data_IF_784922803824
#
_entry.id   IF_784922803824
#
_cell.length_a   1.000
_cell.length_b   1.000
_cell.length_c   1.000
_cell.angle_alpha   90.00
_cell.angle_beta   90.00
_cell.angle_gamma   90.00
#
_symmetry.space_group_name_H-M   'P 1'
#
loop_
_entity.id
_entity.type
_entity.pdbx_description
1 polymer ?
#
# COMPACT_ATOMS: atom_id res chain seq x y z
N UNK A 1 -11.24 -5.42 -18.64
CA UNK A 1 -11.67 -4.42 -17.32
C UNK A 1 -9.83 -4.28 -16.57
N UNK A 2 -9.62 -2.97 -16.02
CA UNK A 2 -8.32 -2.64 -15.51
C UNK A 2 -8.29 -3.37 -14.03
N UNK A 3 -7.20 -3.98 -13.66
CA UNK A 3 -7.04 -4.63 -12.29
C UNK A 3 -6.95 -3.66 -11.38
N UNK A 4 -8.70 -2.70 -10.77
CA UNK A 4 -7.91 -1.74 -9.72
C UNK A 4 -7.15 -1.46 -8.13
N UNK A 5 -6.41 -2.91 -7.97
CA UNK A 5 -6.09 -2.78 -7.14
C UNK A 5 -4.56 -2.67 -6.84
N UNK A 6 -4.15 -1.86 -6.29
CA UNK A 6 -2.77 -1.84 -5.80
C UNK A 6 -1.97 -2.80 -5.24
N UNK A 7 -1.13 -3.51 -5.62
CA UNK A 7 -0.38 -5.02 -5.15
C UNK A 7 0.78 -4.78 -4.86
N UNK A 8 1.66 -3.15 -5.17
CA UNK A 8 3.00 -3.08 -4.90
C UNK A 8 2.63 -2.30 -3.66
N UNK A 9 2.45 -1.06 -3.49
CA UNK A 9 2.37 -0.37 -2.27
C UNK A 9 3.24 0.13 -2.26
N UNK A 10 4.20 0.44 -1.26
CA UNK A 10 5.70 1.04 -1.58
C UNK A 10 6.86 0.02 -2.14
N UNK A 11 6.07 -1.36 -2.57
CA UNK A 11 7.45 -1.96 -2.38
C UNK A 11 8.74 -2.23 -1.76
N UNK A 12 9.70 -2.71 -2.31
CA UNK A 12 11.04 -3.19 -1.12
C UNK A 12 11.72 -1.96 -0.42
N UNK A 13 11.17 -0.96 -0.62
CA UNK A 13 11.89 0.43 -0.34
C UNK A 13 10.76 1.19 0.65
N UNK A 14 10.08 1.06 1.62
CA UNK A 14 9.31 1.79 2.36
C UNK A 14 9.73 2.80 2.57
N UNK A 15 9.10 4.32 2.45
CA UNK A 15 9.58 5.47 3.13
C UNK A 15 9.63 5.58 4.68
N UNK A 16 11.24 5.73 5.09
CA UNK A 16 11.21 6.29 6.38
C UNK A 16 10.50 6.71 7.37
N UNK A 17 9.79 6.73 8.28
CA UNK A 17 8.69 7.15 8.62
C UNK A 17 9.05 8.34 9.92
N UNK A 18 10.31 8.45 9.77
CA UNK A 18 10.52 9.39 10.62
C UNK A 18 10.51 10.01 11.96
N UNK A 19 9.62 8.92 12.88
CA UNK A 19 8.60 9.07 14.08
C UNK A 19 9.65 9.76 15.02
N UNK A 20 8.34 11.23 15.51
CA UNK A 20 9.08 11.82 17.23
C UNK A 20 10.10 10.95 17.51
N UNK A 21 11.22 12.10 18.19
CA UNK A 21 11.97 11.31 19.21
C UNK A 21 13.03 10.10 18.48
N UNK A 22 13.03 10.02 16.95
CA UNK A 22 13.61 8.54 16.39
C UNK A 22 12.83 7.66 16.82
N UNK A 23 11.60 7.15 17.23
CA UNK A 23 10.64 6.09 17.55
C UNK A 23 11.14 4.94 15.97
N UNK A 24 11.52 3.85 17.28
CA UNK A 24 11.29 2.51 16.00
C UNK A 24 9.81 2.03 15.45
N UNK A 25 9.08 2.40 16.42
CA UNK A 25 7.32 1.65 16.71
C UNK A 25 6.73 3.19 16.84
N UNK A 26 5.68 3.07 16.19
CA UNK A 26 4.33 3.95 16.60
C UNK A 26 3.28 3.15 16.91
N UNK A 27 2.74 2.96 18.22
CA UNK A 27 1.72 1.91 18.65
C UNK A 27 0.61 3.03 18.80
N UNK A 28 -0.51 2.92 18.06
CA UNK A 28 -1.57 3.25 18.13
C UNK A 28 -2.55 2.93 18.40
N UNK A 29 -3.59 2.85 20.06
CA UNK A 29 -4.42 2.29 20.76
C UNK A 29 -6.08 2.93 20.02
N UNK A 30 -6.52 2.18 19.83
CA UNK A 30 -8.08 2.28 18.87
C UNK A 30 -8.94 1.54 20.35
N UNK A 31 -9.93 2.46 20.65
CA UNK A 31 -10.82 1.98 21.31
C UNK A 31 -12.24 2.36 20.65
N UNK A 32 -13.10 0.84 20.19
CA UNK A 32 -13.97 0.81 19.16
C UNK A 32 -15.64 1.03 20.50
N UNK A 33 -16.24 2.24 20.53
CA UNK A 33 -17.41 2.76 21.15
C UNK A 33 -18.52 2.65 20.01
N UNK A 34 -19.52 1.32 19.44
CA UNK A 34 -20.30 1.07 19.54
C UNK A 34 -22.15 0.50 19.98
N UNK A 35 -21.44 0.66 21.18
CA UNK A 35 -22.42 0.12 22.36
C UNK A 35 -23.58 0.90 22.09
N UNK A 36 -25.29 0.65 21.74
CA UNK A 36 -25.90 1.90 21.54
C UNK A 36 -26.36 2.08 19.79
N UNK A 37 -25.46 1.42 19.23
CA UNK A 37 -25.42 2.07 17.84
C UNK A 37 -25.87 0.72 16.95
N UNK A 38 -25.21 -0.68 17.72
CA UNK A 38 -25.48 -1.93 17.00
C UNK A 38 -27.29 -1.76 16.37
N UNK A 39 -26.98 -3.01 15.38
CA UNK A 39 -28.31 -3.27 14.89
C UNK A 39 -29.52 -4.39 16.05
N UNK A 40 -30.33 -2.88 15.79
CA UNK A 40 -31.43 -3.32 16.95
C UNK A 40 -32.66 -2.95 16.53
N UNK A 41 -34.19 -3.67 16.36
CA UNK A 41 -35.40 -2.88 16.30
C UNK A 41 -35.51 -2.11 17.04
N UNK A 42 -35.41 -1.47 18.09
CA UNK A 42 -35.53 0.02 18.60
C UNK A 42 -34.85 1.04 17.92
N UNK A 43 -34.08 0.65 17.49
CA UNK A 43 -32.76 1.73 16.41
C UNK A 43 -33.44 1.38 14.87
N UNK A 44 -34.86 1.27 14.79
CA UNK A 44 -35.48 1.05 13.43
C UNK A 44 -34.63 -0.01 12.26
N UNK A 45 -33.81 -1.10 12.92
CA UNK A 45 -33.25 -2.24 11.90
C UNK A 45 -34.17 -3.37 12.24
N UNK A 46 -34.11 -3.89 10.54
CA UNK A 46 -34.76 -5.33 10.03
C UNK A 46 -34.54 -6.47 11.57
N UNK A 47 -33.46 -6.61 12.12
CA UNK A 47 -33.02 -7.27 13.07
C UNK A 47 -32.23 -7.09 14.35
N UNK A 48 -32.14 -8.41 15.18
CA UNK A 48 -31.10 -8.08 16.29
C UNK A 48 -29.67 -8.36 15.88
N UNK A 49 -28.79 -7.45 16.47
CA UNK A 49 -27.23 -7.67 16.39
C UNK A 49 -26.80 -9.33 16.45
N UNK A 50 -25.91 -9.64 15.85
CA UNK A 50 -25.05 -11.05 16.05
C UNK A 50 -23.74 -10.97 15.64
N UNK A 51 -23.20 -9.98 15.80
CA UNK A 51 -21.88 -9.74 15.43
C UNK A 51 -21.32 -9.01 16.55
N UNK A 52 -19.44 -9.85 17.01
CA UNK A 52 -18.82 -9.38 17.75
C UNK A 52 -19.59 -9.12 19.74
N UNK A 53 -19.39 -10.96 19.74
CA UNK A 53 -20.53 -10.85 21.22
C UNK A 53 -19.57 -11.82 21.74
N UNK A 54 -19.80 -12.53 23.24
CA UNK A 54 -19.64 -13.85 23.58
C UNK A 54 -20.82 -15.11 23.55
N UNK A 55 -21.63 -14.58 22.16
CA UNK A 55 -22.35 -15.82 21.83
C UNK A 55 -22.21 -16.66 20.36
N UNK A 56 -20.90 -17.82 20.34
CA UNK A 56 -20.41 -18.23 19.30
C UNK A 56 -21.53 -18.69 18.46
N UNK A 57 -21.88 -18.03 17.25
CA UNK A 57 -22.56 -18.59 15.87
C UNK A 57 -23.95 -17.97 16.17
N UNK A 58 -23.68 -16.76 16.97
CA UNK A 58 -25.61 -15.50 17.18
C UNK A 58 -25.60 -15.66 15.85
N UNK A 59 -26.75 -15.72 15.38
CA UNK A 59 -27.51 -15.41 14.28
C UNK A 59 -28.54 -13.93 14.96
N UNK A 60 -28.51 -13.12 13.65
CA UNK A 60 -29.81 -12.18 13.71
C UNK A 60 -30.97 -12.56 13.79
N UNK A 61 -32.04 -11.79 14.62
CA UNK A 61 -33.53 -12.80 14.78
C UNK A 61 -34.02 -11.40 14.22
N UNK A 62 -34.73 -11.54 12.64
CA UNK A 62 -35.71 -10.34 12.47
C UNK A 62 -36.97 -10.44 12.79
N UNK A 63 -37.07 -8.97 13.23
CA UNK A 63 -38.66 -8.84 13.89
C UNK A 63 -38.22 -8.52 15.20
N UNK A 64 -37.20 -9.39 15.82
CA UNK A 64 -37.33 -9.62 17.28
C UNK A 64 -36.11 -8.95 18.21
N UNK A 65 -35.96 -8.79 19.07
CA UNK A 65 -35.29 -8.38 20.18
C UNK A 65 -34.28 -9.44 20.62
N UNK A 66 -32.98 -8.99 20.94
CA UNK A 66 -31.93 -10.34 21.24
C UNK A 66 -31.36 -10.18 22.72
N UNK A 67 -32.40 -10.51 23.59
CA UNK A 67 -32.35 -9.68 25.19
C UNK A 67 -30.63 -10.37 25.83
N UNK A 68 -29.82 -11.47 25.17
CA UNK A 68 -28.61 -11.61 25.73
C UNK A 68 -27.62 -11.20 25.24
N UNK A 69 -27.84 -10.85 23.69
CA UNK A 69 -27.01 -9.70 22.75
C UNK A 69 -26.77 -8.25 23.40
N UNK A 70 -28.17 -7.62 23.57
CA UNK A 70 -28.25 -6.23 23.70
C UNK A 70 -27.40 -6.78 25.37
N UNK A 71 -27.80 -7.45 26.28
CA UNK A 71 -27.08 -6.77 27.70
C UNK A 71 -25.45 -7.66 27.51
N UNK A 72 -24.87 -7.73 26.51
CA UNK A 72 -23.65 -7.94 25.95
C UNK A 72 -23.27 -6.68 25.85
N UNK A 73 -23.95 -6.00 24.89
CA UNK A 73 -23.57 -4.68 24.58
C UNK A 73 -23.95 -4.14 25.45
N UNK A 74 -24.25 -3.71 26.25
CA UNK A 74 -25.01 -2.80 27.83
C UNK A 74 -23.38 -3.04 28.12
N UNK A 75 -22.95 -4.22 28.53
CA UNK A 75 -21.70 -4.14 29.60
C UNK A 75 -20.59 -3.81 29.07
N UNK A 76 -20.66 -3.04 27.64
CA UNK A 76 -18.85 -2.13 27.08
C UNK A 76 -19.66 -1.28 27.72
N UNK A 77 -20.98 -0.53 27.45
CA UNK A 77 -21.15 0.97 27.97
C UNK A 77 -21.20 1.03 28.82
N UNK A 78 -21.72 0.00 29.95
CA UNK A 78 -22.20 0.25 31.39
C UNK A 78 -20.47 -0.27 31.90
N UNK A 79 -19.47 -1.13 31.81
CA UNK A 79 -18.46 -1.50 32.90
C UNK A 79 -17.45 -1.81 32.25
N UNK A 80 -17.74 -1.98 30.74
CA UNK A 80 -15.91 -2.29 30.28
C UNK A 80 -15.53 -1.04 29.70
N UNK A 81 -15.67 -0.08 29.21
CA UNK A 81 -15.25 1.18 28.98
C UNK A 81 -14.53 1.84 30.07
N UNK A 82 -15.60 1.81 31.50
CA UNK A 82 -14.78 2.42 32.77
C UNK A 82 -13.76 1.90 32.94
N UNK A 83 -13.28 0.53 33.08
CA UNK A 83 -12.20 0.14 32.70
C UNK A 83 -11.33 -0.24 32.10
N UNK A 84 -11.26 0.12 30.89
CA UNK A 84 -10.74 0.68 29.77
C UNK A 84 -9.93 1.96 30.01
N UNK A 85 -10.78 3.00 30.28
CA UNK A 85 -11.10 4.20 30.77
C UNK A 85 -9.91 4.79 31.50
N UNK A 86 -9.71 3.60 33.34
CA UNK A 86 -9.03 4.08 34.19
C UNK A 86 -7.05 3.12 33.67
N UNK A 87 -7.57 2.42 32.84
CA UNK A 87 -6.50 1.79 32.74
C UNK A 87 -5.24 2.35 31.89
N UNK A 88 -6.16 3.16 31.04
CA UNK A 88 -5.33 4.26 30.20
C UNK A 88 -5.13 5.53 30.65
N UNK A 89 -5.86 6.03 31.48
CA UNK A 89 -5.62 7.38 32.08
C UNK A 89 -4.64 6.96 33.53
N UNK A 90 -4.60 5.60 33.78
CA UNK A 90 -3.72 5.44 34.98
C UNK A 90 -2.33 5.51 34.02
N UNK A 91 -2.17 5.00 33.29
CA UNK A 91 -0.75 4.88 32.32
C UNK A 91 -1.04 5.54 31.38
N UNK A 92 -1.09 6.99 31.32
CA UNK A 92 -1.00 8.46 30.75
C UNK A 92 -0.61 7.40 29.34
N UNK A 93 -1.63 6.46 28.94
CA UNK A 93 -1.77 6.15 27.46
C UNK A 93 -2.66 6.71 26.56
N UNK A 94 -2.42 7.25 25.46
CA UNK A 94 -3.30 8.07 24.38
C UNK A 94 -4.44 7.50 23.49
N UNK A 95 -5.62 7.65 22.92
CA UNK A 95 -6.24 6.60 22.17
C UNK A 95 -6.83 7.26 21.46
N UNK A 96 -7.46 6.62 20.33
CA UNK A 96 -8.62 7.14 19.47
C UNK A 96 -9.64 6.28 19.71
N UNK A 97 -10.75 7.02 19.51
CA UNK A 97 -11.73 6.51 19.60
C UNK A 97 -12.39 6.36 18.45
N UNK A 98 -12.72 5.44 17.96
CA UNK A 98 -13.87 4.90 16.87
C UNK A 98 -15.30 4.91 17.20
N UNK A 99 -16.19 6.10 17.41
CA UNK A 99 -17.20 6.24 18.32
C UNK A 99 -18.28 6.25 16.70
N UNK A 100 -19.36 5.53 16.94
CA UNK A 100 -20.14 5.39 16.21
C UNK A 100 -21.16 6.32 16.72
N UNK A 101 -21.71 7.60 15.46
CA UNK A 101 -22.29 8.36 15.79
C UNK A 101 -23.86 8.66 16.53
N UNK A 102 -24.71 7.89 16.36
CA UNK A 102 -25.71 6.95 17.12
C UNK A 102 -25.45 6.45 18.48
N UNK A 103 -24.12 5.99 18.97
CA UNK A 103 -23.99 5.32 20.41
C UNK A 103 -23.12 6.52 21.07
N UNK A 104 -22.52 6.98 20.27
CA UNK A 104 -21.86 8.50 21.15
C UNK A 104 -23.13 9.61 21.55
N UNK A 105 -24.50 9.25 21.16
CA UNK A 105 -25.40 9.92 21.62
C UNK A 105 -26.80 9.66 22.29
N UNK A 106 -26.00 8.52 23.10
CA UNK A 106 -26.48 7.77 23.70
C UNK A 106 -25.99 7.58 25.17
N UNK A 107 -24.27 8.22 24.69
CA UNK A 107 -23.41 8.08 26.07
C UNK A 107 -22.80 9.25 26.82
N UNK A 108 -23.81 9.96 27.04
CA UNK A 108 -23.01 11.02 27.34
C UNK A 108 -21.80 11.31 28.97
N UNK A 109 -22.00 10.57 29.10
CA UNK A 109 -20.82 10.24 30.35
C UNK A 109 -19.89 9.86 30.00
N UNK A 110 -19.70 8.51 28.92
CA UNK A 110 -18.50 8.06 28.66
C UNK A 110 -18.03 9.30 27.38
N UNK A 111 -19.01 9.71 26.59
CA UNK A 111 -18.48 10.58 25.84
C UNK A 111 -17.49 12.35 26.79
N UNK A 112 -18.07 12.61 27.87
CA UNK A 112 -17.39 13.69 28.25
C UNK A 112 -15.76 13.01 29.09
N UNK A 113 -15.65 12.13 29.61
CA UNK A 113 -14.61 11.05 29.79
C UNK A 113 -13.52 11.01 28.94
N UNK A 114 -13.97 10.39 27.45
CA UNK A 114 -13.13 10.88 26.21
C UNK A 114 -12.14 12.44 26.12
N UNK A 115 -13.23 13.14 26.38
CA UNK A 115 -12.90 14.68 26.20
C UNK A 115 -12.05 15.07 27.01
N UNK A 116 -12.48 14.34 28.31
CA UNK A 116 -11.54 14.75 29.67
C UNK A 116 -10.01 14.65 29.70
N UNK A 117 -10.33 13.10 28.72
CA UNK A 117 -9.24 12.52 28.92
C UNK A 117 -7.85 12.70 27.17
N UNK A 118 -8.48 13.99 26.78
CA UNK A 118 -7.83 14.66 25.64
C UNK A 118 -7.62 13.52 24.05
N UNK A 119 -8.44 12.08 24.72
CA UNK A 119 -8.53 11.47 23.47
C UNK A 119 -9.23 11.91 22.23
N UNK A 120 -8.45 11.16 21.15
CA UNK A 120 -9.25 11.76 19.67
C UNK A 120 -10.55 11.05 19.73
N UNK A 121 -11.60 11.41 19.08
CA UNK A 121 -12.61 10.76 18.82
C UNK A 121 -12.78 10.87 17.12
N UNK A 122 -12.53 9.97 16.66
CA UNK A 122 -13.14 9.65 14.95
C UNK A 122 -14.15 8.90 14.46
N UNK A 123 -14.72 9.31 13.78
CA UNK A 123 -16.07 8.77 13.12
C UNK A 123 -16.03 7.10 12.67
N UNK A 124 -16.78 6.46 13.58
CA UNK A 124 -17.02 5.26 12.98
C UNK A 124 -18.42 4.64 12.24
N UNK A 125 -18.61 6.11 11.62
CA UNK A 125 -20.28 5.95 10.79
C UNK A 125 -21.04 6.06 11.47
N UNK A 126 -21.98 6.51 11.14
CA UNK A 126 -23.16 6.53 11.77
C UNK A 126 -24.12 5.80 12.57
N UNK A 127 -24.56 4.43 12.26
CA UNK A 127 -24.78 2.96 12.76
C UNK A 127 -23.65 1.89 12.91
N UNK A 128 -23.32 1.36 13.84
CA UNK A 128 -22.55 0.22 12.99
C UNK A 128 -23.16 -1.14 12.52
N UNK A 129 -23.29 -0.96 11.49
CA UNK A 129 -23.62 -1.73 10.40
C UNK A 129 -23.22 -2.57 9.19
N UNK A 130 -23.69 -3.44 8.68
CA UNK A 130 -22.84 -3.64 7.49
C UNK A 130 -23.10 -2.97 6.06
N UNK A 131 -22.08 -2.68 5.64
CA UNK A 131 -22.59 -1.47 4.32
C UNK A 131 -22.07 -2.41 3.21
N UNK A 132 -21.76 -3.28 3.41
CA UNK A 132 -21.47 -4.49 2.01
C UNK A 132 -22.39 -4.41 0.48
N UNK A 133 -23.82 -4.04 1.10
CA UNK A 133 -24.74 -3.69 0.16
C UNK A 133 -25.48 -2.87 -0.29
N UNK A 134 -25.04 -1.34 0.53
CA UNK A 134 -25.28 -0.37 1.57
C UNK A 134 -25.42 0.49 -0.56
N UNK A 135 -26.74 0.75 -0.91
CA UNK A 135 -26.68 2.20 -2.09
C UNK A 135 -25.85 3.05 -1.80
N UNK A 136 -24.80 3.61 -2.62
CA UNK A 136 -23.70 4.80 -2.64
C UNK A 136 -25.21 5.89 -2.38
N UNK A 137 -25.69 6.15 -2.73
CA UNK A 137 -26.46 7.82 -1.93
C UNK A 137 -27.18 7.28 -0.47
N UNK A 138 -27.46 6.45 -0.48
CA UNK A 138 -27.54 6.04 1.12
C UNK A 138 -26.57 6.24 1.86
N UNK A 139 -25.91 5.48 1.72
CA UNK A 139 -24.16 5.48 2.52
C UNK A 139 -23.36 7.14 2.78
N UNK A 140 -23.56 7.81 1.12
CA UNK A 140 -23.46 9.22 1.43
C UNK A 140 -23.81 10.14 2.40
N UNK A 141 -25.42 9.82 2.31
CA UNK A 141 -26.44 10.53 3.65
C UNK A 141 -25.77 9.71 4.91
N UNK A 142 -25.57 8.64 5.16
CA UNK A 142 -24.94 8.45 6.42
C UNK A 142 -24.06 9.34 6.82
N UNK A 143 -22.90 9.22 5.85
CA UNK A 143 -21.84 9.84 6.16
C UNK A 143 -21.62 11.25 6.89
N UNK A 144 -23.09 12.17 5.88
CA UNK A 144 -22.95 13.21 6.32
C UNK A 144 -23.71 13.37 7.52
N UNK A 145 -24.63 12.32 8.02
CA UNK A 145 -25.67 12.46 9.08
C UNK A 145 -24.56 11.88 10.19
N UNK A 146 -23.37 10.85 10.19
CA UNK A 146 -22.19 10.56 11.07
C UNK A 146 -21.67 12.01 11.32
N UNK A 147 -21.11 12.41 10.30
CA UNK A 147 -20.82 14.02 10.52
C UNK A 147 -21.14 15.23 11.18
N UNK A 148 -22.87 15.32 11.15
CA UNK A 148 -23.11 16.49 11.70
C UNK A 148 -23.88 15.88 13.31
N UNK A 149 -23.66 14.61 13.27
CA UNK A 149 -24.05 14.11 14.83
C UNK A 149 -22.86 14.12 15.87
N UNK A 150 -21.33 13.53 15.08
CA UNK A 150 -20.28 14.11 15.65
C UNK A 150 -19.60 15.41 16.01
N UNK A 151 -20.09 16.06 15.25
CA UNK A 151 -20.48 17.85 15.58
C UNK A 151 -21.42 18.29 16.91
N UNK A 152 -22.27 17.53 16.55
CA UNK A 152 -23.02 18.06 18.02
C UNK A 152 -22.89 17.30 19.24
N UNK A 153 -22.32 15.93 19.04
CA UNK A 153 -21.76 15.60 20.24
C UNK A 153 -20.77 15.85 20.80
N UNK A 154 -20.05 16.51 20.41
CA UNK A 154 -18.88 16.44 20.55
C UNK A 154 -17.71 18.12 20.57
N UNK A 155 -19.20 19.14 19.65
CA UNK A 155 -18.64 20.67 19.25
C UNK A 155 -17.39 20.65 18.16
N UNK A 156 -16.99 19.87 17.55
CA UNK A 156 -16.56 19.50 16.48
C UNK A 156 -16.55 18.60 15.28
N UNK A 157 -16.20 18.65 14.43
CA UNK A 157 -16.57 17.72 13.53
C UNK A 157 -15.75 16.62 13.43
N UNK A 158 -15.70 15.31 12.44
CA UNK A 158 -14.74 14.46 13.00
C UNK A 158 -13.51 14.39 11.86
N UNK A 159 -12.61 14.55 12.02
CA UNK A 159 -11.19 14.41 11.44
C UNK A 159 -10.83 13.01 10.71
N UNK A 160 -11.02 12.03 11.67
CA UNK A 160 -10.86 10.65 11.32
C UNK A 160 -12.17 9.83 10.67
N UNK A 161 -12.08 9.08 9.74
CA UNK A 161 -12.97 7.99 9.72
C UNK A 161 -13.02 6.28 9.42
N UNK A 162 -13.02 5.85 9.47
CA UNK A 162 -13.55 4.18 9.97
C UNK A 162 -14.93 3.71 9.61
N UNK A 163 -15.17 2.72 9.08
CA UNK A 163 -16.50 1.85 8.91
C UNK A 163 -16.28 0.64 9.80
N UNK A 164 -15.42 0.20 9.11
CA UNK A 164 -15.16 -1.41 9.18
C UNK A 164 -15.73 -2.45 8.34
N UNK A 165 -16.97 -2.42 8.79
CA UNK A 165 -17.71 -3.30 7.57
C UNK A 165 -18.57 -2.43 6.58
N UNK A 166 -17.28 -1.97 5.63
CA UNK A 166 -17.78 -0.97 4.60
C UNK A 166 -18.38 -1.61 3.15
N UNK A 167 -18.67 -0.62 2.79
CA UNK A 167 -19.19 -1.12 1.05
C UNK A 167 -18.05 -0.92 0.15
N UNK A 168 -17.83 -1.38 -1.20
CA UNK A 168 -16.82 -0.88 -2.16
C UNK A 168 -16.87 0.62 -2.30
N UNK A 169 -18.38 1.27 -1.92
CA UNK A 169 -18.15 2.42 -2.46
C UNK A 169 -17.34 3.57 -0.98
N UNK A 170 -17.07 3.01 0.15
CA UNK A 170 -17.10 3.98 1.18
C UNK A 170 -15.91 4.48 1.40
N UNK A 171 -15.07 4.04 1.13
CA UNK A 171 -13.50 5.22 1.46
C UNK A 171 -13.67 6.36 0.23
N UNK A 172 -13.94 5.58 -1.47
CA UNK A 172 -14.18 6.70 -2.42
C UNK A 172 -15.26 8.00 -1.57
N UNK A 173 -16.64 7.36 -1.03
CA UNK A 173 -17.41 8.46 -0.61
C UNK A 173 -16.91 9.53 0.21
N UNK A 174 -16.00 8.74 1.24
CA UNK A 174 -15.41 9.44 2.33
C UNK A 174 -14.06 10.25 1.77
N UNK A 175 -13.90 10.04 1.22
CA UNK A 175 -12.55 10.71 0.45
C UNK A 175 -13.00 12.31 -0.36
N UNK A 176 -14.42 12.29 -1.03
CA UNK A 176 -15.44 13.11 -2.09
C UNK A 176 -15.78 14.12 -0.66
N UNK A 177 -16.18 13.40 0.53
CA UNK A 177 -16.24 14.26 1.47
C UNK A 177 -15.45 15.35 1.79
N UNK A 178 -14.32 14.98 1.76
CA UNK A 178 -13.12 15.66 1.86
C UNK A 178 -12.58 16.99 2.97
N UNK A 179 -13.30 16.54 3.91
CA UNK A 179 -12.83 17.00 5.66
C UNK A 179 -11.92 15.91 6.26
N UNK A 180 -11.80 15.26 6.14
CA UNK A 180 -11.08 13.60 6.98
C UNK A 180 -9.10 14.43 6.69
N UNK A 181 -8.63 14.12 7.29
CA UNK A 181 -7.16 14.13 7.69
C UNK A 181 -6.77 12.66 7.74
N UNK A 182 -7.67 11.80 7.77
CA UNK A 182 -7.39 10.38 7.31
C UNK A 182 -8.50 9.75 7.32
N UNK A 183 -8.10 8.43 6.18
CA UNK A 183 -9.34 7.18 6.26
C UNK A 183 -8.44 5.64 7.17
N UNK A 184 -9.24 5.22 7.15
CA UNK A 184 -8.70 3.97 7.53
C UNK A 184 -9.55 2.55 7.74
N UNK A 185 -10.12 2.42 6.50
CA UNK A 185 -10.65 1.22 5.85
C UNK A 185 -9.77 0.47 5.16
N UNK A 186 -8.84 0.06 5.41
CA UNK A 186 -7.51 -0.66 4.43
C UNK A 186 -6.72 -1.64 5.54
N UNK A 187 -6.55 -2.41 5.51
CA UNK A 187 -5.19 -3.52 6.17
C UNK A 187 -4.07 -4.29 5.62
N UNK A 188 -3.82 -3.19 4.85
CA UNK A 188 -2.80 -3.47 2.97
C UNK A 188 -1.44 -2.69 3.21
N UNK A 189 -1.14 -2.18 4.57
CA UNK A 189 0.29 -1.86 4.94
C UNK A 189 0.51 -1.24 6.31
N UNK A 190 1.77 -1.49 6.59
CA UNK A 190 2.47 -1.36 8.02
C UNK A 190 2.65 0.22 8.45
N UNK A 191 2.37 1.37 7.10
CA UNK A 191 2.63 2.73 6.94
C UNK A 191 1.15 2.94 6.50
N UNK A 192 0.98 4.47 6.95
CA UNK A 192 0.36 5.33 6.12
C UNK A 192 0.56 5.56 5.02
N UNK A 193 -0.49 5.80 3.51
CA UNK A 193 0.29 5.95 2.26
C UNK A 193 -1.35 7.14 2.00
N UNK A 194 -0.73 7.85 1.08
CA UNK A 194 -1.62 8.53 -0.04
C UNK A 194 -2.44 7.85 -1.07
N UNK A 195 -3.70 8.54 -1.26
CA UNK A 195 -4.34 7.48 -2.61
C UNK A 195 -5.09 8.91 -2.95
N UNK A 196 -4.81 8.67 -4.18
CA UNK A 196 -5.80 9.80 -5.02
C UNK A 196 -6.86 9.23 -5.50
N UNK A 197 -7.98 10.42 -5.40
CA UNK A 197 -9.05 9.95 -5.50
C UNK A 197 -10.04 11.21 -6.08
N UNK A 198 -10.41 10.80 -7.75
CA UNK A 198 -10.66 12.16 -8.38
C UNK A 198 -10.26 13.25 -8.04
N UNK A 199 -8.57 13.40 -8.23
CA UNK A 199 -7.40 14.47 -7.62
C UNK A 199 -7.61 14.76 -6.68
N UNK A 200 -8.30 14.38 -5.72
CA UNK A 200 -7.70 14.76 -3.71
C UNK A 200 -7.13 13.48 -3.40
N UNK A 201 -6.31 14.02 -2.70
CA UNK A 201 -5.55 13.33 -2.24
C UNK A 201 -6.00 12.73 -0.82
N UNK A 202 -6.08 11.66 -0.39
CA UNK A 202 -6.95 11.09 1.04
C UNK A 202 -5.35 10.43 1.45
N UNK A 203 -5.19 10.86 3.05
CA UNK A 203 -4.41 10.02 3.54
C UNK A 203 -5.05 8.48 4.30
N UNK A 204 -4.69 7.59 3.86
CA UNK A 204 -4.84 5.77 4.65
C UNK A 204 -3.81 5.93 5.33
N UNK A 205 -4.66 5.68 6.83
CA UNK A 205 -3.64 5.13 7.78
C UNK A 205 -4.44 3.57 8.18
N UNK A 206 -3.94 2.31 7.28
CA UNK A 206 -4.20 1.13 7.48
C UNK A 206 -4.79 0.88 8.99
N UNK A 207 -5.40 0.52 9.55
CA UNK A 207 -5.93 -0.31 10.79
C UNK A 207 -5.80 -2.26 10.71
N UNK A 208 -5.82 -2.72 11.37
CA UNK A 208 -5.99 -4.00 12.05
C UNK A 208 -7.22 -5.11 11.96
N UNK A 209 -6.98 -6.36 11.88
CA UNK A 209 -7.97 -7.53 11.98
C UNK A 209 -7.98 -8.46 12.80
N UNK A 210 -6.42 -8.49 13.08
CA UNK A 210 -5.72 -9.44 13.70
C UNK A 210 -5.06 -9.33 14.91
N UNK A 211 -4.54 -8.04 14.95
CA UNK A 211 -3.87 -7.54 16.16
C UNK A 211 -5.39 -6.76 16.96
N UNK A 212 -6.55 -7.32 16.95
CA UNK A 212 -7.65 -6.62 17.59
C UNK A 212 -8.14 -7.56 18.45
N UNK A 213 -8.88 -7.14 19.74
CA UNK A 213 -9.60 -8.11 20.34
C UNK A 213 -10.62 -8.48 19.79
N UNK A 214 -11.32 -8.04 19.03
CA UNK A 214 -12.40 -8.45 17.78
C UNK A 214 -12.18 -10.14 17.74
N UNK A 215 -11.06 -10.71 17.77
CA UNK A 215 -10.82 -12.46 17.87
C UNK A 215 -11.17 -12.89 19.09
N UNK A 216 -11.21 -12.24 20.42
CA UNK A 216 -12.28 -13.02 21.23
C UNK A 216 -13.76 -13.31 21.07
N UNK A 217 -14.49 -12.51 20.03
CA UNK A 217 -15.59 -13.04 19.56
C UNK A 217 -15.90 -13.83 18.35
N UNK A 218 -14.92 -14.23 17.68
CA UNK A 218 -14.93 -15.00 16.22
C UNK A 218 -14.35 -16.73 16.67
N UNK A 219 -14.90 -17.33 15.74
CA UNK A 219 -14.97 -18.93 15.46
C UNK A 219 -13.32 -18.93 15.75
N UNK A 220 -12.41 -18.36 14.95
CA UNK A 220 -11.39 -18.92 15.04
C UNK A 220 -10.27 -17.51 15.88
N UNK A 221 -10.64 -16.84 17.06
CA UNK A 221 -10.50 -16.37 18.01
C UNK A 221 -8.98 -16.78 19.12
N UNK A 222 -8.91 -15.86 19.87
CA UNK A 222 -8.33 -15.89 21.11
C UNK A 222 -9.26 -16.49 22.02
N UNK A 223 -8.55 -17.65 22.59
CA UNK A 223 -9.20 -18.37 24.08
C UNK A 223 -9.15 -17.97 24.99
N UNK A 224 -8.11 -17.18 25.25
CA UNK A 224 -6.91 -16.47 26.65
C UNK A 224 -6.54 -15.39 26.51
N UNK A 225 -6.43 -14.67 27.45
CA UNK A 225 -5.94 -13.19 27.60
C UNK A 225 -4.74 -13.22 26.97
N UNK A 226 -3.85 -14.60 27.33
CA UNK A 226 -2.03 -14.82 27.17
C UNK A 226 -2.17 -15.04 25.71
N UNK A 227 -2.95 -15.81 24.99
CA UNK A 227 -2.95 -15.43 23.47
C UNK A 227 -2.74 -14.11 22.70
N UNK A 228 -4.09 -13.52 23.08
CA UNK A 228 -3.89 -11.65 22.90
C UNK A 228 -2.69 -11.22 22.84
N UNK A 229 -1.96 -11.20 24.22
CA UNK A 229 -0.72 -10.52 24.61
C UNK A 229 0.03 -10.98 24.09
N UNK A 230 0.54 -12.34 23.42
CA UNK A 230 1.50 -13.40 23.09
C UNK A 230 1.10 -12.25 21.63
N UNK A 231 0.53 -12.58 21.02
CA UNK A 231 0.35 -12.18 19.78
C UNK A 231 0.31 -9.98 19.58
N UNK A 232 0.01 -9.55 20.15
CA UNK A 232 0.59 -8.21 20.80
C UNK A 232 2.11 -7.90 20.98
N UNK A 233 2.53 -8.87 21.54
CA UNK A 233 4.40 -8.55 22.16
C UNK A 233 4.95 -9.23 20.91
N UNK A 234 4.52 -10.32 20.54
CA UNK A 234 5.61 -10.92 19.26
C UNK A 234 5.72 -9.82 18.08
N UNK A 235 4.08 -8.97 17.32
CA UNK A 235 3.90 -8.15 16.95
C UNK A 235 4.93 -6.92 16.93
N UNK A 236 5.10 -6.30 18.21
CA UNK A 236 5.54 -5.43 18.55
C UNK A 236 7.06 -5.51 18.94
N UNK A 237 7.76 -6.88 19.01
CA UNK A 237 8.76 -6.90 19.42
C UNK A 237 9.78 -7.08 18.18
N UNK A 238 8.98 -7.63 16.88
CA UNK A 238 9.22 -7.68 15.25
C UNK A 238 9.34 -6.29 14.60
N UNK A 239 8.35 -5.76 15.07
CA UNK A 239 8.26 -4.27 14.40
C UNK A 239 9.40 -3.13 14.95
N UNK A 240 8.91 -3.14 16.44
CA UNK A 240 10.52 -2.50 17.10
C UNK A 240 12.29 -3.05 16.35
N UNK A 241 12.37 -4.24 16.43
CA UNK A 241 13.47 -4.76 16.00
C UNK A 241 13.87 -4.21 14.13
N UNK A 242 12.49 -4.05 13.69
CA UNK A 242 12.70 -3.50 12.21
C UNK A 242 13.01 -2.04 12.13
N UNK A 243 12.26 -1.36 12.93
CA UNK A 243 12.52 -0.10 13.21
C UNK A 243 14.14 0.07 13.59
N UNK A 244 14.73 -0.30 14.62
CA UNK A 244 16.19 -0.47 15.27
C UNK A 244 16.85 -0.82 13.71
N UNK A 245 16.26 -1.66 13.11
CA UNK A 245 17.51 -1.51 11.69
C UNK A 245 17.32 -0.35 10.28
N UNK A 246 16.56 0.18 10.88
CA UNK A 246 16.64 2.05 10.02
C UNK A 246 15.01 1.78 9.30
N UNK A 247 14.08 0.85 9.30
CA UNK A 247 12.46 0.83 9.29
C UNK A 247 11.61 1.42 9.74
N UNK A 248 11.56 1.77 10.70
CA UNK A 248 10.32 2.09 11.47
C UNK A 248 8.64 2.09 10.90
N UNK A 249 8.07 1.26 11.57
CA UNK A 249 6.29 1.07 11.58
C UNK A 249 5.25 1.67 11.93
N UNK A 250 4.01 1.78 12.07
CA UNK A 250 2.79 1.86 12.73
C UNK A 250 2.57 0.68 13.35
N UNK A 251 1.73 0.56 14.46
CA UNK A 251 0.91 -0.80 14.97
C UNK A 251 -0.04 -0.55 15.74
N UNK A 252 -1.38 -0.57 14.82
CA UNK A 252 -2.44 -0.78 15.44
C UNK A 252 -2.89 -1.49 16.52
N UNK A 253 -3.51 -1.34 17.32
CA UNK A 253 -4.59 -2.05 18.57
C UNK A 253 -5.64 -1.97 18.50
N UNK A 254 -6.42 -2.67 17.73
CA UNK A 254 -8.18 -2.78 17.95
C UNK A 254 -8.87 -2.67 19.18
N UNK A 255 -9.64 -2.38 20.08
CA UNK A 255 -10.30 -2.54 21.04
C UNK A 255 -11.46 -2.49 21.31
N UNK A 256 -12.41 -3.70 21.69
CA UNK A 256 -13.90 -3.11 22.40
C UNK A 256 -14.46 -3.21 23.65
N UNK A 257 -15.33 -2.17 23.94
CA UNK A 257 -15.48 -2.23 25.26
C UNK A 257 -16.15 -3.28 25.60
N UNK A 258 -16.87 -3.64 24.92
CA UNK A 258 -18.11 -5.10 25.36
C UNK A 258 -16.89 -6.40 25.69
N UNK A 259 -15.76 -6.23 24.85
CA UNK A 259 -14.75 -7.80 24.57
C UNK A 259 -13.29 -7.38 25.82
N UNK A 260 -12.43 -6.96 25.40
CA UNK A 260 -10.96 -6.34 26.35
C UNK A 260 -11.67 -6.26 27.14
N UNK A 261 -12.87 -5.27 27.64
CA UNK A 261 -13.14 -4.37 29.03
C UNK A 261 -13.55 -5.43 30.20
N UNK A 262 -13.71 -6.81 29.93
CA UNK A 262 -13.73 -8.12 30.77
C UNK A 262 -12.49 -8.25 31.69
N UNK A 263 -12.91 -8.19 32.85
CA UNK A 263 -11.49 -8.77 34.00
C UNK A 263 -11.00 -9.72 33.82
N UNK A 264 -11.20 -10.96 32.70
CA UNK A 264 -10.25 -11.72 32.60
C UNK A 264 -9.11 -11.87 30.98
N UNK A 265 -10.13 -10.38 30.18
CA UNK A 265 -9.08 -9.92 29.22
C UNK A 265 -8.62 -8.74 29.34
N UNK A 266 -8.61 -7.64 30.29
CA UNK A 266 -7.90 -6.43 30.38
C UNK A 266 -6.31 -6.92 31.15
N UNK A 267 -6.48 -7.46 32.03
CA UNK A 267 -5.42 -7.92 32.57
C UNK A 267 -4.35 -8.47 31.45
N UNK A 268 -4.13 -8.91 29.78
CA UNK A 268 -3.29 -9.12 29.26
C UNK A 268 -3.27 -7.52 28.56
N UNK A 269 -4.12 -6.79 27.90
CA UNK A 269 -4.24 -5.53 27.49
C UNK A 269 -3.00 -4.44 28.45
N UNK A 270 -3.08 -4.59 30.02
CA UNK A 270 -2.52 -4.14 30.66
C UNK A 270 -1.15 -4.77 30.96
N UNK A 271 -0.69 -6.17 30.73
CA UNK A 271 0.35 -6.48 30.71
C UNK A 271 1.04 -6.01 29.64
N UNK A 272 0.58 -5.54 28.20
CA UNK A 272 0.65 -5.46 27.10
C UNK A 272 1.35 -3.41 26.95
N UNK A 273 0.15 -2.81 27.11
CA UNK A 273 1.08 -1.76 27.71
C UNK A 273 2.52 -1.31 28.80
N UNK A 274 2.21 -2.51 29.51
CA UNK A 274 3.23 -2.29 30.26
C UNK A 274 4.65 -2.98 29.62
N UNK A 275 4.46 -3.30 28.52
CA UNK A 275 5.96 -4.45 28.01
C UNK A 275 6.07 -3.01 26.92
N UNK A 276 4.85 -2.34 26.15
CA UNK A 276 5.16 -1.31 25.42
C UNK A 276 6.45 -0.14 26.13
N UNK A 277 5.30 0.35 27.31
CA UNK A 277 5.64 1.32 27.95
C UNK A 277 8.02 1.28 28.83
N UNK A 278 7.82 -0.16 28.63
CA UNK A 278 9.50 -0.87 29.48
C UNK A 278 10.51 -0.27 28.47
N UNK A 279 10.42 0.31 26.92
CA UNK A 279 11.14 0.12 25.74
C UNK A 279 11.34 1.71 25.41
N UNK A 280 12.41 1.93 25.28
CA UNK A 280 12.97 3.07 24.90
C UNK A 280 12.52 3.66 23.63
N UNK A 281 12.42 4.49 22.53
CA UNK A 281 12.27 4.76 21.69
C UNK A 281 10.82 4.10 21.00
N UNK A 282 9.73 4.13 21.45
CA UNK A 282 8.07 4.20 21.13
C UNK A 282 7.84 5.17 21.27
N UNK A 283 6.90 5.96 19.98
CA UNK A 283 6.30 6.91 19.90
C UNK A 283 4.47 6.14 20.32
N UNK A 284 3.81 6.36 21.63
CA UNK A 284 2.29 5.65 21.68
C UNK A 284 1.33 7.49 21.31
N UNK A 285 0.83 6.96 20.39
CA UNK A 285 0.56 8.02 19.38
C UNK A 285 -1.21 8.30 19.43
N UNK A 286 -1.73 9.17 19.06
CA UNK A 286 -3.47 8.97 18.72
C UNK A 286 -3.05 9.33 17.03
N UNK A 287 -4.12 9.03 16.35
CA UNK A 287 -4.00 8.50 14.91
C UNK A 287 -3.98 9.44 14.35
N UNK A 288 -5.06 10.52 14.67
CA UNK A 288 -4.76 12.02 14.23
C UNK A 288 -3.01 12.56 14.59
N UNK A 289 -2.41 12.23 15.14
CA UNK A 289 -0.94 12.61 15.53
C UNK A 289 -0.02 12.23 14.51
N UNK A 290 -0.20 10.54 14.19
CA UNK A 290 0.15 10.33 12.89
C UNK A 290 -0.19 10.53 12.01
N UNK A 291 -1.54 11.18 11.06
CA UNK A 291 -1.97 11.84 10.54
C UNK A 291 -1.44 13.11 10.12
N UNK A 292 -0.78 13.71 10.85
CA UNK A 292 -0.29 15.31 10.90
C UNK A 292 1.16 15.28 10.77
N UNK A 293 1.60 14.39 11.48
CA UNK A 293 3.38 13.55 11.04
C UNK A 293 3.23 13.71 9.44
N UNK A 294 2.55 12.72 9.50
CA UNK A 294 2.91 11.80 8.04
C UNK A 294 2.52 12.95 6.91
N UNK A 295 1.44 13.85 6.98
CA UNK A 295 1.42 15.01 6.04
C UNK A 295 2.56 16.30 6.37
N UNK A 296 3.34 16.15 7.22
CA UNK A 296 4.19 16.40 7.18
C UNK A 296 5.91 16.35 6.88
N UNK A 297 5.87 15.41 7.31
CA UNK A 297 7.39 14.52 7.02
C UNK A 297 7.01 13.44 5.57
N UNK A 298 5.73 13.36 4.74
CA UNK A 298 5.63 12.34 3.59
C UNK A 298 4.31 13.34 3.12
N UNK A 299 4.55 14.69 3.01
CA UNK A 299 3.05 15.34 1.87
C UNK A 299 3.17 14.74 0.43
N UNK A 300 1.75 14.49 0.10
CA UNK A 300 1.45 14.24 -0.82
C UNK A 300 2.00 14.95 -1.99
N UNK A 301 2.64 14.26 -2.77
CA UNK A 301 3.06 14.52 -4.13
C UNK A 301 2.65 13.52 -5.50
N UNK A 302 1.90 14.73 -6.26
CA UNK A 302 1.41 14.07 -7.35
C UNK A 302 2.40 13.39 -8.21
N UNK A 303 2.31 12.16 -8.38
CA UNK A 303 3.26 11.41 -9.49
C UNK A 303 3.22 12.19 -11.07
N UNK A 304 4.14 12.39 -11.21
CA UNK A 304 4.68 12.95 -12.77
C UNK A 304 3.79 11.74 -13.52
N UNK A 305 3.96 10.54 -13.61
CA UNK A 305 3.56 9.49 -14.55
C UNK A 305 2.82 8.53 -14.17
N UNK A 306 1.82 8.20 -13.88
CA UNK A 306 0.87 6.65 -13.48
C UNK A 306 0.43 6.27 -15.41
N UNK A 307 1.11 5.70 -15.68
CA UNK A 307 0.47 5.03 -17.06
C UNK A 307 -0.58 3.94 -16.44
N UNK A 308 -1.26 3.62 -16.08
CA UNK A 308 -2.37 3.03 -15.69
C UNK A 308 -3.24 4.15 -15.68
N UNK A 309 -3.77 5.39 -15.61
CA UNK A 309 -4.48 6.36 -15.73
C UNK A 309 -4.30 7.51 -17.13
N UNK A 310 -3.18 6.83 -17.86
CA UNK A 310 -3.24 7.68 -18.94
C UNK A 310 -4.33 6.86 -20.36
N UNK A 311 -4.55 8.40 -21.12
CA UNK A 311 -4.77 7.87 -22.07
C UNK A 311 -4.32 7.38 -23.66
N UNK A 312 -4.44 6.27 -24.29
CA UNK A 312 -3.93 5.09 -24.95
C UNK A 312 -2.94 6.57 -25.83
N UNK A 313 -3.67 7.25 -26.76
CA UNK A 313 -2.31 8.36 -27.43
C UNK A 313 -1.15 8.44 -26.63
N UNK A 314 -1.23 9.21 -25.45
CA UNK A 314 -0.32 9.70 -24.31
C UNK A 314 0.28 8.56 -24.33
N UNK A 315 -0.07 7.47 -23.84
CA UNK A 315 0.41 6.21 -23.51
C UNK A 315 1.63 6.08 -24.86
N UNK A 316 1.13 5.87 -25.61
CA UNK A 316 2.36 4.75 -26.98
C UNK A 316 2.97 5.98 -27.00
N UNK A 317 2.52 7.63 -26.87
CA UNK A 317 3.53 8.75 -27.57
C UNK A 317 5.00 8.43 -26.23
N UNK A 318 4.21 8.63 -24.90
CA UNK A 318 5.60 8.18 -23.76
C UNK A 318 6.33 7.42 -24.16
N UNK A 319 5.77 5.23 -24.41
CA UNK A 319 6.47 4.45 -24.36
C UNK A 319 6.78 3.72 -25.46
N UNK A 320 5.76 3.96 -26.63
CA UNK A 320 6.20 3.61 -27.91
C UNK A 320 7.70 3.05 -28.53
N UNK A 321 8.54 4.00 -27.49
CA UNK A 321 10.00 4.09 -28.47
C UNK A 321 10.81 3.50 -27.21
N UNK A 322 10.11 2.97 -26.19
CA UNK A 322 11.01 2.05 -25.21
C UNK A 322 11.60 0.47 -25.61
N UNK A 323 10.59 0.06 -26.36
CA UNK A 323 11.45 -0.98 -27.51
C UNK A 323 11.34 0.20 -28.92
N UNK A 324 12.38 -0.08 -29.74
CA UNK A 324 12.56 0.80 -30.78
C UNK A 324 11.73 0.53 -32.28
N UNK A 325 11.10 1.14 -32.22
CA UNK A 325 9.91 0.98 -33.35
C UNK A 325 8.72 -0.06 -33.07
N UNK A 326 8.50 -0.46 -31.47
CA UNK A 326 7.62 -1.04 -30.66
C UNK A 326 6.44 -0.26 -30.43
N UNK A 327 5.70 0.67 -30.69
CA UNK A 327 4.72 1.18 -30.90
C UNK A 327 3.13 0.22 -30.79
N UNK A 328 3.32 -0.77 -31.70
CA UNK A 328 2.53 -1.97 -31.30
C UNK A 328 2.57 -2.67 -30.35
N UNK A 329 4.02 -2.94 -29.73
CA UNK A 329 3.64 -3.43 -28.38
C UNK A 329 3.33 -2.36 -26.99
N UNK A 330 3.23 -1.02 -27.32
CA UNK A 330 2.79 -0.53 -26.48
C UNK A 330 1.14 -0.52 -26.77
N UNK A 331 0.63 -0.31 -27.88
CA UNK A 331 -0.62 -0.62 -28.18
C UNK A 331 -1.28 -1.80 -27.41
N UNK A 332 -0.71 -2.87 -27.50
CA UNK A 332 -0.84 -4.20 -27.10
C UNK A 332 -0.57 -4.37 -25.61
N UNK A 333 0.05 -3.52 -24.74
CA UNK A 333 0.38 -3.40 -23.42
C UNK A 333 -0.69 -2.61 -22.90
N UNK A 334 -1.11 -1.59 -23.45
CA UNK A 334 -2.48 -0.79 -23.10
C UNK A 334 -3.32 -1.11 -23.36
N UNK A 335 -4.01 -2.02 -23.97
CA UNK A 335 -4.96 -2.79 -24.50
C UNK A 335 -5.10 -4.17 -23.45
N UNK A 336 -4.31 -4.31 -23.08
CA UNK A 336 -3.72 -5.69 -22.06
C UNK A 336 -4.55 -4.77 -20.51
N UNK A 337 -4.12 -5.27 -19.36
CA UNK A 337 -4.11 -4.96 -17.84
C UNK A 337 -3.57 -4.21 -17.58
N UNK A 338 -3.29 -2.81 -17.74
CA UNK A 338 -2.23 -1.85 -17.35
C UNK A 338 -3.37 -1.32 -16.19
N UNK A 339 -2.49 -1.69 -14.72
CA UNK A 339 -3.00 -1.56 -13.16
C UNK A 339 -2.04 -0.85 -12.97
N UNK A 340 -2.23 -0.19 -11.12
CA UNK A 340 -1.35 0.65 -10.73
C UNK A 340 -0.24 -0.06 -10.50
N UNK A 341 0.10 -1.47 -10.41
CA UNK A 341 1.33 -2.35 -10.20
C UNK A 341 2.05 -1.78 -11.32
N UNK A 342 1.72 -1.33 -12.20
CA UNK A 342 2.77 -0.89 -13.84
C UNK A 342 2.90 0.66 -13.66
N UNK A 343 2.54 1.38 -12.32
CA UNK A 343 2.98 2.78 -11.94
C UNK A 343 4.04 2.77 -11.78
N UNK A 344 4.99 1.98 -12.30
CA UNK A 344 6.76 1.50 -11.43
C UNK A 344 7.28 1.41 -12.74
N UNK A 345 8.97 1.70 -12.57
CA UNK A 345 9.54 1.47 -13.52
C UNK A 345 9.58 0.22 -14.18
N UNK A 346 9.90 -0.77 -13.44
CA UNK A 346 10.02 -2.02 -13.56
C UNK A 346 8.36 -2.92 -13.76
N UNK A 347 7.57 -2.13 -13.22
CA UNK A 347 5.98 -2.70 -13.83
C UNK A 347 5.62 -2.40 -14.92
N UNK A 348 6.31 -1.34 -15.17
CA UNK A 348 5.91 -0.74 -17.08
C UNK A 348 6.49 -1.65 -17.68
N UNK A 349 8.41 -1.83 -17.78
CA UNK A 349 8.67 -2.27 -18.51
C UNK A 349 8.38 -4.22 -18.88
N UNK A 350 8.26 -4.65 -17.46
CA UNK A 350 7.21 -5.93 -17.28
C UNK A 350 6.14 -6.13 -18.48
N UNK A 351 5.08 -5.25 -18.45
CA UNK A 351 3.82 -5.11 -18.86
C UNK A 351 4.51 -4.56 -20.90
N UNK A 352 5.58 -4.04 -20.97
CA UNK A 352 5.95 -4.02 -22.36
C UNK A 352 6.88 -5.46 -22.75
N UNK A 353 7.44 -5.36 -21.91
CA UNK A 353 8.48 -6.88 -22.05
C UNK A 353 7.93 -8.38 -22.82
N UNK A 354 6.41 -8.21 -21.82
CA UNK A 354 5.68 -9.60 -21.97
C UNK A 354 4.76 -9.35 -23.09
N UNK A 355 4.69 -8.61 -24.18
CA UNK A 355 4.36 -7.94 -25.82
C UNK A 355 4.76 -8.25 -26.48
N UNK A 356 6.57 -7.63 -26.13
CA UNK A 356 7.17 -7.95 -26.96
C UNK A 356 7.89 -10.08 -26.62
N UNK A 357 7.95 -10.23 -25.58
CA UNK A 357 7.95 -12.15 -25.33
C UNK A 357 7.19 -12.73 -26.29
N UNK A 358 5.63 -11.94 -26.40
CA UNK A 358 4.50 -12.93 -26.97
C UNK A 358 4.35 -12.56 -28.31
N UNK A 359 5.47 -11.50 -29.10
CA UNK A 359 4.99 -11.27 -30.22
C UNK A 359 5.71 -12.84 -31.29
N UNK A 360 4.97 -12.15 -32.29
CA UNK A 360 5.70 -13.40 -33.74
C UNK A 360 7.22 -12.56 -33.82
N UNK A 361 8.04 -14.24 -34.51
CA UNK A 361 9.03 -13.83 -34.37
C UNK A 361 9.50 -12.77 -35.92
N UNK A 362 8.12 -12.54 -36.52
CA UNK A 362 8.35 -11.33 -37.68
C UNK A 362 8.56 -10.12 -36.66
N UNK A 363 7.62 -9.99 -35.84
CA UNK A 363 7.37 -8.55 -34.97
C UNK A 363 8.95 -8.42 -34.16
N UNK A 364 9.51 -9.56 -33.81
CA UNK A 364 10.20 -9.64 -32.75
C UNK A 364 11.69 -8.91 -34.12
N UNK A 365 11.58 -9.65 -35.14
CA UNK A 365 12.49 -8.95 -35.98
C UNK A 365 12.70 -7.74 -36.77
N UNK A 366 11.59 -7.01 -36.79
CA UNK A 366 11.18 -5.47 -36.74
C UNK A 366 11.77 -4.98 -36.09
N UNK A 367 11.47 -4.84 -34.51
CA UNK A 367 12.09 -4.43 -33.26
C UNK A 367 13.68 -4.40 -33.74
N UNK A 368 14.15 -5.32 -34.09
CA UNK A 368 15.74 -5.91 -33.88
C UNK A 368 16.41 -4.60 -34.82
N UNK A 369 15.37 -4.49 -36.02
CA UNK A 369 15.99 -3.50 -37.09
C UNK A 369 16.28 -2.08 -36.71
N UNK A 370 15.49 -2.06 -35.72
CA UNK A 370 15.73 -0.25 -35.39
C UNK A 370 16.31 0.51 -34.29
N UNK A 371 17.67 -0.80 -33.95
CA UNK A 371 18.57 -0.69 -33.49
C UNK A 371 19.06 -0.37 -33.97
N UNK A 372 20.12 0.80 -33.50
CA UNK A 372 20.87 1.63 -34.72
C UNK A 372 22.64 0.66 -35.07
N UNK A 373 23.15 0.33 -36.02
CA UNK A 373 24.11 -0.13 -36.13
C UNK A 373 25.14 0.41 -35.00
N UNK A 374 26.02 -0.73 -34.52
CA UNK A 374 27.10 0.03 -33.61
C UNK A 374 28.80 0.63 -34.82
N UNK A 375 28.83 -0.01 -35.95
CA UNK A 375 29.43 0.80 -36.92
C UNK A 375 30.33 2.32 -37.44
N UNK A 376 28.53 3.01 -37.20
CA UNK A 376 28.77 4.50 -37.17
C UNK A 376 29.76 5.11 -35.91
N UNK A 377 29.68 4.49 -34.76
CA UNK A 377 30.25 4.76 -33.84
C UNK A 377 31.65 4.42 -33.58
N UNK A 378 31.73 2.81 -33.58
CA UNK A 378 33.52 2.46 -34.21
C UNK A 378 34.16 3.19 -35.27
N UNK A 379 33.58 3.48 -35.88
CA UNK A 379 34.28 3.93 -37.47
C UNK A 379 34.30 6.01 -36.53
N UNK A 380 33.90 6.07 -35.55
CA UNK A 380 34.05 7.55 -35.04
C UNK A 380 34.69 7.63 -34.07
N UNK A 381 34.99 6.57 -33.17
CA UNK A 381 35.92 5.96 -32.09
C UNK A 381 37.56 7.02 -32.75
N UNK A 382 38.18 7.10 -31.60
CA UNK A 382 39.56 7.99 -31.53
C UNK A 382 40.24 6.61 -32.07
N UNK A 383 41.80 6.90 -32.59
CA UNK A 383 42.55 5.64 -32.58
C UNK A 383 44.13 5.99 -31.87
N UNK A 384 44.42 5.53 -30.86
CA UNK A 384 44.95 4.87 -29.88
C UNK A 384 46.10 4.15 -30.34
N UNK A 385 47.77 4.32 -30.12
CA UNK A 385 48.69 3.65 -29.88
C UNK A 385 48.64 2.36 -29.23
N UNK A 386 48.35 2.51 -27.56
CA UNK A 386 48.63 1.30 -26.62
C UNK A 386 47.09 0.74 -26.52
N UNK A 387 46.94 -0.12 -26.09
CA UNK A 387 45.31 -0.68 -25.98
C UNK A 387 45.26 -0.87 -24.36
N UNK A 388 46.13 -0.24 -23.72
CA UNK A 388 46.20 0.51 -22.20
C UNK A 388 44.89 1.54 -22.52
N UNK A 389 45.08 2.41 -23.11
CA UNK A 389 44.36 3.64 -23.81
C UNK A 389 43.29 3.46 -24.37
N UNK A 390 42.94 2.41 -24.96
CA UNK A 390 41.57 1.51 -25.69
C UNK A 390 40.09 1.37 -24.89
N UNK A 391 39.84 2.11 -23.51
CA UNK A 391 39.39 1.73 -22.21
C UNK A 391 37.96 2.03 -22.89
N UNK A 392 37.38 2.33 -23.67
CA UNK A 392 35.67 2.32 -24.04
C UNK A 392 35.61 2.34 -25.65
N UNK A 393 34.57 2.46 -26.23
CA UNK A 393 33.78 2.37 -27.26
C UNK A 393 34.21 3.49 -28.33
N UNK A 394 34.62 4.86 -27.44
CA UNK A 394 35.50 6.11 -27.62
C UNK A 394 36.47 5.94 -28.43
N UNK A 395 37.47 4.79 -27.93
CA UNK A 395 39.18 5.12 -28.31
C UNK A 395 39.37 3.71 -27.80
N UNK A 396 39.75 3.68 -29.03
CA UNK A 396 40.33 2.15 -29.61
C UNK A 396 41.65 1.92 -30.55
N UNK A 397 42.51 0.77 -30.77
CA UNK A 397 43.41 0.78 -31.70
C UNK A 397 43.31 0.56 -32.90
N UNK A 398 43.79 1.02 -33.95
CA UNK A 398 43.57 0.80 -35.64
C UNK A 398 43.58 -0.65 -35.94
N UNK A 399 44.05 -1.72 -35.27
CA UNK A 399 43.69 -3.18 -35.37
C UNK A 399 42.33 -3.72 -34.59
N UNK A 400 41.80 -2.86 -33.41
CA UNK A 400 40.58 -3.54 -32.73
C UNK A 400 39.64 -2.98 -33.59
N UNK A 401 39.49 -1.93 -34.22
CA UNK A 401 38.36 -1.07 -34.98
C UNK A 401 38.48 -1.78 -36.37
N UNK A 402 39.56 -1.90 -36.72
CA UNK A 402 39.50 -3.07 -38.00
C UNK A 402 38.60 -4.78 -37.97
N UNK A 403 39.18 -4.94 -36.65
CA UNK A 403 38.51 -6.12 -36.01
C UNK A 403 37.04 -6.09 -35.98
N UNK A 404 36.70 -4.93 -35.26
CA UNK A 404 35.39 -4.90 -34.65
C UNK A 404 34.49 -4.64 -35.79
N UNK A 405 34.92 -4.20 -37.13
CA UNK A 405 33.69 -3.70 -38.11
C UNK A 405 34.17 -5.05 -38.81
N UNK A 406 34.59 -6.03 -39.12
CA UNK A 406 35.01 -7.25 -40.08
C UNK A 406 33.83 -7.66 -38.92
N UNK A 407 34.43 -7.92 -37.85
CA UNK A 407 32.83 -9.11 -36.93
C UNK A 407 31.63 -8.52 -37.24
N UNK A 408 31.62 -7.33 -36.97
CA UNK A 408 30.21 -6.77 -37.06
C UNK A 408 28.85 -6.81 -38.46
N UNK A 409 30.14 -6.95 -39.49
CA UNK A 409 29.64 -7.18 -40.34
C UNK A 409 29.50 -8.99 -40.86
N UNK A 410 30.12 -9.89 -40.50
CA UNK A 410 30.13 -11.03 -40.37
C UNK A 410 28.84 -11.39 -39.85
N UNK A 411 28.83 -10.72 -38.42
CA UNK A 411 27.02 -11.12 -37.46
C UNK A 411 26.31 -10.34 -38.19
N UNK A 412 25.98 -9.64 -39.57
CA UNK A 412 24.72 -9.13 -39.41
C UNK A 412 24.53 -9.45 -41.14
N UNK A 413 25.35 -10.58 -41.81
CA UNK A 413 25.63 -11.35 -42.95
C UNK A 413 24.77 -12.66 -42.27
N UNK A 414 25.38 -13.30 -41.02
CA UNK A 414 25.20 -14.33 -40.69
C UNK A 414 23.45 -14.33 -40.28
N UNK A 415 23.38 -13.49 -39.37
CA UNK A 415 22.09 -13.27 -38.41
C UNK A 415 20.76 -12.78 -39.26
N UNK A 416 21.46 -11.81 -39.75
CA UNK A 416 20.45 -10.72 -40.91
C UNK A 416 19.81 -9.31 -40.01
N UNK A 417 20.42 -9.21 -39.33
CA UNK A 417 20.45 -7.97 -38.13
C UNK A 417 21.68 -7.38 -37.34
N UNK A 418 21.79 -6.59 -37.53
CA UNK A 418 23.17 -5.55 -36.80
C UNK A 418 22.93 -6.22 -35.11
N UNK A 419 24.53 -6.20 -34.80
CA UNK A 419 24.76 -7.28 -33.07
C UNK A 419 24.43 -5.34 -32.25
N UNK A 420 23.19 -5.85 -31.59
CA UNK A 420 22.77 -4.96 -30.34
C UNK A 420 23.95 -5.41 -28.94
N UNK A 421 24.10 -4.39 -28.05
CA UNK A 421 24.58 -4.26 -27.03
C UNK A 421 24.21 -3.43 -25.98
N UNK A 422 24.29 -3.52 -24.57
CA UNK A 422 24.32 -2.61 -23.79
C UNK A 422 25.71 -2.13 -23.11
N UNK A 423 26.04 -1.17 -24.54
CA UNK A 423 27.63 -0.61 -24.56
C UNK A 423 28.25 -0.60 -23.26
N UNK A 424 27.37 0.08 -22.34
CA UNK A 424 28.09 0.56 -20.75
C UNK A 424 28.35 -0.36 -20.16
N UNK A 425 28.36 -2.13 -20.58
CA UNK A 425 29.12 -2.95 -19.45
C UNK A 425 29.58 -3.41 -20.51
N UNK A 426 30.56 -3.00 -21.80
CA UNK A 426 31.61 -3.40 -22.22
C UNK A 426 32.97 -2.68 -22.22
N UNK A 427 34.10 -3.27 -22.42
CA UNK A 427 35.28 -3.06 -22.60
C UNK A 427 35.42 -3.17 -24.06
N UNK A 428 36.41 -2.39 -24.82
CA UNK A 428 36.49 -2.71 -26.01
C UNK A 428 37.10 -3.97 -26.79
N UNK A 429 37.93 -4.79 -25.57
CA UNK A 429 38.25 -6.10 -25.23
C UNK A 429 37.01 -7.21 -25.11
N UNK A 430 36.49 -7.05 -24.31
CA UNK A 430 35.04 -7.75 -24.00
C UNK A 430 34.25 -7.62 -25.22
N UNK A 431 34.24 -6.98 -25.69
CA UNK A 431 33.17 -6.41 -27.20
C UNK A 431 33.76 -7.08 -27.62
N UNK A 432 34.98 -7.35 -28.24
CA UNK A 432 35.54 -8.10 -29.07
C UNK A 432 35.28 -9.68 -29.02
N UNK A 433 35.74 -10.15 -27.51
CA UNK A 433 35.74 -11.08 -27.30
C UNK A 433 34.41 -11.95 -27.18
N UNK A 434 33.42 -11.16 -26.81
CA UNK A 434 32.08 -11.06 -26.95
C UNK A 434 31.07 -11.34 -28.02
N UNK A 435 31.56 -10.55 -29.08
CA UNK A 435 30.65 -10.15 -30.66
C UNK A 435 31.89 -11.87 -31.07
N UNK A 436 33.18 -12.20 -30.92
CA UNK A 436 33.54 -13.07 -31.73
C UNK A 436 32.92 -14.49 -31.25
N UNK A 437 32.44 -15.05 -30.19
CA UNK A 437 31.96 -15.99 -29.54
C UNK A 437 30.62 -16.20 -29.94
N UNK A 438 29.68 -14.85 -29.87
CA UNK A 438 28.71 -14.76 -30.66
C UNK A 438 28.57 -15.53 -31.89
N UNK A 439 29.47 -14.66 -33.16
CA UNK A 439 29.15 -15.21 -34.52
C UNK A 439 29.58 -16.88 -34.53
N UNK A 440 30.26 -17.54 -33.11
CA UNK A 440 30.18 -18.63 -33.41
C UNK A 440 28.45 -19.71 -33.29
N UNK A 441 27.96 -19.13 -32.20
CA UNK A 441 26.79 -19.46 -31.78
C UNK A 441 25.86 -20.07 -33.13
N UNK A 442 24.65 -20.77 -32.64
CA UNK A 442 23.60 -21.11 -33.37
C UNK A 442 22.51 -19.73 -33.76
N UNK A 443 21.79 -19.55 -34.73
CA UNK A 443 20.69 -18.73 -34.83
C UNK A 443 19.94 -18.58 -33.64
N UNK A 444 19.45 -19.79 -33.33
CA UNK A 444 18.40 -19.58 -31.80
C UNK A 444 19.02 -19.31 -30.69
N UNK A 445 20.18 -19.41 -30.40
CA UNK A 445 21.15 -19.23 -29.33
C UNK A 445 21.35 -17.77 -29.39
N UNK A 446 21.68 -17.21 -30.00
CA UNK A 446 21.90 -16.16 -30.10
C UNK A 446 21.09 -14.65 -30.70
N UNK A 447 19.71 -15.03 -31.19
CA UNK A 447 18.80 -14.60 -30.77
C UNK A 447 18.19 -14.97 -29.16
N UNK A 448 18.18 -15.41 -28.16
CA UNK A 448 18.01 -15.37 -27.12
C UNK A 448 18.83 -14.48 -26.23
N UNK A 449 19.93 -13.96 -26.71
CA UNK A 449 21.14 -13.29 -26.13
C UNK A 449 20.83 -11.99 -26.74
N UNK A 450 20.24 -11.90 -28.18
CA UNK A 450 19.93 -10.61 -28.36
C UNK A 450 18.50 -10.28 -27.86
N UNK A 451 17.58 -11.13 -27.84
CA UNK A 451 16.36 -10.66 -27.07
C UNK A 451 16.74 -9.92 -25.78
N UNK A 452 17.62 -10.40 -24.56
CA UNK A 452 17.61 -10.35 -23.44
C UNK A 452 18.46 -9.05 -23.13
N UNK A 453 19.47 -8.48 -24.81
CA UNK A 453 19.79 -7.13 -24.73
C UNK A 453 19.06 -6.09 -24.97
N UNK A 454 17.96 -6.48 -25.64
CA UNK A 454 16.89 -5.40 -26.37
C UNK A 454 16.01 -5.35 -25.08
N UNK A 455 15.97 -6.22 -24.48
CA UNK A 455 15.02 -6.40 -23.33
C UNK A 455 15.06 -5.15 -21.94
N UNK A 456 17.03 -5.47 -22.06
CA UNK A 456 17.55 -4.54 -21.01
C UNK A 456 17.72 -3.27 -21.50
N UNK A 457 18.30 -2.96 -22.77
CA UNK A 457 18.22 -1.75 -23.17
C UNK A 457 16.79 -0.68 -22.56
N UNK A 458 15.38 -1.50 -23.34
CA UNK A 458 13.86 -1.60 -23.21
C UNK A 458 14.04 -1.19 -21.81
N UNK A 459 14.35 -1.79 -20.92
CA UNK A 459 14.29 -1.37 -19.06
C UNK A 459 14.69 0.06 -18.74
N UNK A 460 16.11 -0.07 -19.38
CA UNK A 460 16.74 1.56 -18.86
C UNK A 460 16.04 2.65 -20.02
N UNK A 461 15.52 2.36 -21.27
CA UNK A 461 14.83 3.96 -21.46
C UNK A 461 13.18 3.76 -20.73
N UNK A 462 12.82 3.05 -19.76
CA UNK A 462 11.70 2.99 -19.14
C UNK A 462 12.11 3.63 -17.75
N UNK A 463 13.18 3.50 -17.18
CA UNK A 463 13.70 4.12 -15.91
C UNK A 463 14.14 5.35 -16.34
N UNK A 464 14.37 5.62 -17.62
CA UNK A 464 14.78 6.67 -17.93
C UNK A 464 13.38 8.05 -18.07
N UNK A 465 12.23 7.48 -18.64
CA UNK A 465 10.89 7.76 -18.73
C UNK A 465 10.16 8.80 -16.73
N UNK A 466 10.64 7.69 -16.06
CA UNK A 466 10.59 7.99 -14.53
C UNK A 466 11.32 9.00 -14.12
N UNK A 467 12.66 9.21 -14.17
CA UNK A 467 13.34 10.01 -13.73
C UNK A 467 13.33 11.26 -14.27
N UNK A 468 12.69 11.98 -15.38
CA UNK A 468 12.48 13.27 -16.00
C UNK A 468 11.34 13.88 -15.63
#
# INVERSE_FOLDING_TARGET
MRYPRDMRGYGENPPHANWPGGANVAVQFVLNYEEGGENNILHGDAASEAFLSEIPGAAQWPGQRHWNMESVYEYGARAGFWRLHRLFTDLDVPVTVYGVATALMRAPEQLRAMQQADWEIASHGYKWVEHKDMPADEERAQIKEAIRLHALATGERPTGWYTGRCSVNTVDLVSEEGGFAYVSDTYDDDLPYWREHQSRAQLIIPYTLEANDMRFGTPNGFNSGDQFFAYLKDTFDYLYAEGAAGRPKMFSIGLHCRLVGRAGRIAALKRFIEHVQSHDKVWIARRIDIARHWAKEHPYVKPKLVPSQMDKAGFVESFGQCFRGGELLAERAFDGELAPVNDSPFGLFFALRTQFRAASEAEKFEVLKEYTPLDPRIKAASIVADEKDANSLDAMTAGQQQLLLELLGAYEEKFGFGAIFVVRNYTTASLLASLGARIETDRDTELAVTYGEVERLAEIQVEARFSA
#
